data_IF_137772348979
#
_entry.id   IF_137772348979
#
_cell.length_a   1.000
_cell.length_b   1.000
_cell.length_c   1.000
_cell.angle_alpha   90.00
_cell.angle_beta   90.00
_cell.angle_gamma   90.00
#
_symmetry.space_group_name_H-M   'P 1'
#
loop_
_entity.id
_entity.type
_entity.pdbx_description
1 polymer ?
#
# COMPACT_ATOMS: atom_id res chain seq x y z
N UNK A 1 8.19 4.92 9.59
CA UNK A 1 8.42 5.14 8.42
C UNK A 1 8.80 6.77 7.71
N UNK A 2 8.93 6.83 6.24
CA UNK A 2 9.62 8.32 5.65
C UNK A 2 8.37 9.05 5.50
N UNK A 3 8.63 10.12 5.20
CA UNK A 3 7.87 11.32 4.39
C UNK A 3 7.06 10.72 3.24
N UNK A 4 5.64 11.18 3.18
CA UNK A 4 5.22 10.52 1.94
C UNK A 4 3.85 11.27 1.73
N UNK A 5 3.34 11.72 0.16
CA UNK A 5 2.19 12.24 0.29
C UNK A 5 1.42 11.04 -1.26
N UNK A 6 0.32 11.13 -1.24
CA UNK A 6 -0.28 10.66 -2.07
C UNK A 6 -0.31 9.05 -2.50
N UNK A 7 0.18 8.16 -0.72
CA UNK A 7 0.00 7.46 -0.05
C UNK A 7 -1.48 6.48 -0.66
N UNK A 8 -1.57 5.31 -0.48
CA UNK A 8 -2.72 4.50 0.18
C UNK A 8 -2.55 4.08 1.51
N UNK A 9 -3.82 4.63 2.17
CA UNK A 9 -3.90 3.93 3.60
C UNK A 9 -4.94 3.03 4.13
N UNK A 10 -5.48 2.15 4.73
CA UNK A 10 -6.19 1.28 5.04
C UNK A 10 -6.26 0.95 6.16
N UNK A 11 -7.49 0.27 7.29
CA UNK A 11 -7.18 -0.86 8.19
C UNK A 11 -7.52 -2.28 7.61
N UNK A 12 -6.18 -2.87 8.12
CA UNK A 12 -6.62 -4.13 7.74
C UNK A 12 -6.45 -5.29 8.76
N UNK A 13 -7.76 -5.76 9.52
CA UNK A 13 -7.84 -6.60 10.48
C UNK A 13 -7.09 -7.85 10.41
N UNK A 14 -6.89 -8.40 9.72
CA UNK A 14 -5.36 -9.24 9.70
C UNK A 14 -4.42 -9.18 10.15
N UNK A 15 -3.89 -7.62 10.14
CA UNK A 15 -2.65 -7.37 11.21
C UNK A 15 -3.14 -6.13 12.28
N UNK A 16 -4.47 -6.26 12.63
CA UNK A 16 -4.61 -5.58 13.43
C UNK A 16 -4.31 -3.70 13.37
N UNK A 17 -4.20 -3.41 12.21
CA UNK A 17 -3.56 -2.15 12.13
C UNK A 17 -3.55 -1.42 11.20
N UNK A 18 -3.38 -0.15 10.83
CA UNK A 18 -3.32 0.57 9.51
C UNK A 18 -2.05 0.07 8.26
N UNK A 19 -2.32 -0.26 7.09
CA UNK A 19 -1.67 -0.46 6.01
C UNK A 19 -1.50 1.00 5.39
N UNK A 20 0.07 1.10 4.95
CA UNK A 20 0.17 2.24 4.17
C UNK A 20 0.93 1.73 3.37
N UNK A 21 0.47 2.05 1.97
CA UNK A 21 1.29 1.36 0.65
C UNK A 21 1.66 2.89 -0.21
N UNK A 22 3.17 2.27 -0.86
CA UNK A 22 3.42 3.56 -1.85
C UNK A 22 3.31 5.43 -1.34
N UNK A 23 2.85 5.87 -2.65
CA UNK A 23 3.03 7.57 -2.38
C UNK A 23 4.60 7.84 -2.92
N UNK A 24 4.45 9.16 -2.60
CA UNK A 24 5.50 10.06 -3.49
C UNK A 24 6.89 10.28 -1.94
N UNK A 25 8.38 10.18 -2.26
CA UNK A 25 9.13 10.09 -0.74
C UNK A 25 10.18 11.04 -1.78
N UNK A 26 10.23 12.09 -3.28
CA UNK A 26 11.52 12.50 -3.80
C UNK A 26 11.49 11.27 -4.97
N UNK A 27 10.57 10.09 -4.83
CA UNK A 27 10.29 9.58 -6.15
C UNK A 27 9.33 8.84 -5.43
N UNK A 28 8.41 8.07 -6.57
CA UNK A 28 7.30 6.64 -6.08
C UNK A 28 8.43 5.63 -5.24
N UNK A 29 7.47 5.53 -4.95
CA UNK A 29 8.13 4.02 -3.82
C UNK A 29 6.62 2.77 -3.64
N UNK A 30 7.20 1.72 -3.45
CA UNK A 30 6.33 0.68 -3.10
C UNK A 30 6.54 -0.19 -1.85
N UNK A 31 7.17 0.97 -1.01
CA UNK A 31 7.07 -0.15 0.26
C UNK A 31 5.80 0.15 0.88
N UNK A 32 5.45 -1.33 2.00
CA UNK A 32 4.43 -1.20 2.66
C UNK A 32 4.76 -1.50 3.83
N UNK A 33 4.13 -0.60 5.25
CA UNK A 33 3.99 -0.27 6.32
C UNK A 33 3.04 -0.55 6.80
N UNK A 34 3.28 -1.12 8.43
CA UNK A 34 2.10 -0.91 9.15
C UNK A 34 1.78 -0.35 10.33
N UNK A 35 0.98 0.46 11.04
CA UNK A 35 0.92 1.29 12.22
C UNK A 35 -0.01 0.15 12.80
N UNK A 36 0.61 -0.18 14.09
CA UNK A 36 -0.42 -1.06 15.11
C UNK A 36 -0.89 -0.27 16.22
N UNK A 37 -0.68 0.86 15.73
CA UNK A 37 -1.11 1.90 16.94
C UNK A 37 -0.50 2.86 18.26
N UNK A 38 1.00 2.25 18.17
CA UNK A 38 2.14 2.29 18.91
C UNK A 38 3.43 2.59 17.97
N UNK A 39 4.00 1.83 16.80
CA UNK A 39 5.18 1.84 16.30
C UNK A 39 4.97 1.41 14.42
N UNK A 40 5.57 1.71 13.41
CA UNK A 40 5.77 1.66 12.56
C UNK A 40 6.65 -0.06 12.16
N UNK A 41 6.17 -0.76 11.77
CA UNK A 41 6.52 -1.89 10.89
C UNK A 41 6.49 -1.53 9.88
N UNK A 42 7.98 -1.92 9.04
CA UNK A 42 7.82 -2.35 7.56
C UNK A 42 7.70 -3.75 7.31
N UNK A 43 6.75 -3.93 6.47
CA UNK A 43 6.13 -5.29 5.57
C UNK A 43 7.33 -5.81 4.73
N UNK A 44 7.29 -7.36 4.33
CA UNK A 44 8.11 -7.65 3.39
C UNK A 44 6.72 -8.79 2.63
N UNK A 45 6.06 -8.20 1.89
CA UNK A 45 4.74 -9.06 1.37
C UNK A 45 5.46 -10.06 0.33
N UNK A 46 4.73 -11.05 0.18
CA UNK A 46 5.37 -12.04 -1.20
C UNK A 46 4.94 -11.53 -2.03
N UNK A 47 4.66 -10.60 -3.03
CA UNK A 47 4.55 -10.03 -4.00
C UNK A 47 4.33 -8.44 -3.97
N UNK A 48 4.91 -7.91 -4.79
CA UNK A 48 5.26 -5.71 -4.62
C UNK A 48 4.85 -5.75 -6.13
N UNK A 49 4.08 -4.99 -5.97
CA UNK A 49 3.65 -4.06 -7.35
C UNK A 49 5.04 -3.21 -7.71
N UNK A 50 4.93 -2.73 -9.35
CA UNK A 50 5.70 -0.89 -8.69
C UNK A 50 5.10 -0.11 -8.01
N UNK A 51 6.17 1.10 -8.09
CA UNK A 51 6.19 1.77 -7.17
C UNK A 51 5.48 3.07 -7.51
N UNK A 52 4.79 3.83 -6.82
CA UNK A 52 3.25 3.94 -7.68
C UNK A 52 2.64 5.09 -6.16
N UNK A 53 2.28 6.36 -7.15
CA UNK A 53 1.45 6.88 -6.25
C UNK A 53 0.18 7.55 -6.65
N UNK A 54 -0.71 8.08 -5.90
CA UNK A 54 -2.49 8.74 -6.56
C UNK A 54 -3.44 7.41 -7.24
N UNK A 55 -3.08 6.33 -6.41
CA UNK A 55 -4.20 4.78 -6.29
C UNK A 55 -5.58 5.14 -5.33
N UNK A 56 -6.24 4.18 -6.06
CA UNK A 56 -7.31 3.76 -4.92
C UNK A 56 -6.64 2.69 -4.29
N UNK A 57 -6.84 2.63 -2.58
CA UNK A 57 -6.85 1.47 -2.17
C UNK A 57 -8.35 1.23 -0.61
N UNK A 58 -8.33 -0.16 -0.76
CA UNK A 58 -9.71 -0.48 0.76
C UNK A 58 -9.40 -1.81 0.71
N UNK A 59 -9.94 -2.17 2.20
CA UNK A 59 -9.67 -3.54 2.50
C UNK A 59 -10.93 -3.92 2.04
N UNK A 60 -11.19 -5.25 1.50
CA UNK A 60 -12.53 -5.94 1.30
C UNK A 60 -12.30 -7.24 2.29
N UNK A 61 -13.48 -6.32 3.48
CA UNK A 61 -14.42 -7.38 4.47
C UNK A 61 -14.06 -9.13 3.86
N UNK A 62 -15.22 -9.28 2.96
CA UNK A 62 -15.82 -10.63 2.21
C UNK A 62 -14.70 -11.43 1.79
N UNK A 63 -13.37 -11.04 1.13
CA UNK A 63 -12.60 -11.45 0.61
C UNK A 63 -10.98 -11.62 1.71
N UNK A 64 -11.68 -10.92 2.58
CA UNK A 64 -9.97 -10.57 3.40
C UNK A 64 -8.88 -9.79 2.83
N UNK A 65 -8.81 -9.42 1.98
CA UNK A 65 -7.48 -8.54 1.24
C UNK A 65 -7.31 -7.36 1.23
N UNK A 66 -6.42 -6.58 1.30
CA UNK A 66 -6.34 -5.06 1.09
C UNK A 66 -5.47 -5.02 -0.47
N UNK A 67 -6.55 -4.23 -1.20
CA UNK A 67 -6.62 -3.72 -2.46
C UNK A 67 -6.06 -2.90 -3.37
N UNK A 68 -5.87 -2.83 -4.22
CA UNK A 68 -4.68 -1.41 -4.65
C UNK A 68 -5.27 -1.24 -6.24
N UNK A 69 -6.08 -0.16 -6.82
CA UNK A 69 -6.25 -0.24 -8.29
C UNK A 69 -5.85 1.06 -8.84
N UNK A 70 -4.75 0.90 -10.20
CA UNK A 70 -4.66 1.91 -11.21
C UNK A 70 -3.42 3.00 -10.27
N UNK A 71 -3.56 4.21 -10.11
CA UNK A 71 -1.98 4.93 -9.88
C UNK A 71 -1.18 5.33 -10.81
N UNK A 72 0.23 5.86 -10.60
CA UNK A 72 0.94 6.21 -12.08
C UNK A 72 2.12 6.03 -10.81
N UNK A 73 3.10 5.91 -12.00
CA UNK A 73 4.75 5.19 -11.31
C UNK A 73 5.52 6.21 -12.78
N UNK A 74 6.07 7.43 -12.12
CA UNK A 74 6.41 8.62 -12.97
C UNK A 74 5.43 9.13 -13.41
N UNK A 75 5.61 9.24 -15.10
CA UNK A 75 4.75 9.16 -15.86
C UNK A 75 3.76 8.64 -16.81
N UNK A 76 3.52 7.14 -16.01
CA UNK A 76 3.07 5.44 -16.06
C UNK A 76 1.31 6.00 -15.67
N UNK A 77 0.55 5.85 -16.45
CA UNK A 77 -0.92 5.58 -15.61
C UNK A 77 -0.67 4.20 -15.64
N UNK A 78 -1.11 3.69 -14.61
CA UNK A 78 -1.49 1.81 -14.15
C UNK A 78 -2.99 1.58 -14.53
N UNK A 79 -3.28 0.75 -14.57
CA UNK A 79 -4.37 0.02 -15.26
C UNK A 79 -4.60 -1.44 -14.14
N UNK A 80 -3.94 -1.89 -13.49
CA UNK A 80 -3.69 -2.84 -12.64
C UNK A 80 -4.32 -3.12 -11.17
N UNK A 81 -4.73 -4.13 -10.88
CA UNK A 81 -5.05 -4.54 -9.65
C UNK A 81 -4.25 -5.09 -8.96
N UNK A 82 -3.03 -4.59 -7.84
CA UNK A 82 -2.80 -5.57 -6.61
C UNK A 82 -3.30 -5.84 -5.59
N UNK A 83 -3.35 -6.96 -5.12
CA UNK A 83 -3.57 -7.33 -3.35
C UNK A 83 -2.62 -7.95 -2.62
N UNK A 84 -2.49 -7.07 -1.82
CA UNK A 84 -1.70 -7.56 -0.33
C UNK A 84 -1.64 -9.09 0.02
N UNK A 85 -0.37 -9.95 -0.20
CA UNK A 85 -0.42 -10.94 0.02
C UNK A 85 0.70 -11.00 1.23
N UNK A 86 0.77 -11.67 1.98
CA UNK A 86 1.50 -12.37 3.21
C UNK A 86 1.98 -13.83 2.87
N UNK A 87 2.67 -14.27 3.27
CA UNK A 87 3.52 -15.59 3.23
C UNK A 87 2.54 -16.05 4.40
#
# INVERSE_FOLDING_TARGET
MPYRFFSGATYDPRFQGVVVFGGFSGTDVNDTWLWDGTDWQQLTPASVPAERESFGMAFDELHQKTVIYGGQSGASLLNDTWVLQTN
#
